data_IF_523130839326
#
_entry.id   IF_523130839326
#
_cell.length_a   1.000
_cell.length_b   1.000
_cell.length_c   1.000
_cell.angle_alpha   90.00
_cell.angle_beta   90.00
_cell.angle_gamma   90.00
#
_symmetry.space_group_name_H-M   'P 1'
#
loop_
_entity.id
_entity.type
_entity.pdbx_description
1 polymer ?
#
# COMPACT_ATOMS: atom_id res chain seq x y z
N UNK A 1 -23.45 -12.70 17.59
CA UNK A 1 -23.22 -13.67 16.62
C UNK A 1 -21.65 -14.33 17.59
N UNK A 2 -21.77 -15.74 17.70
CA UNK A 2 -20.25 -16.03 18.76
C UNK A 2 -19.44 -16.36 17.56
N UNK A 3 -18.10 -15.74 17.40
CA UNK A 3 -17.20 -16.46 16.47
C UNK A 3 -16.79 -17.92 17.27
N UNK A 4 -16.13 -18.40 16.33
CA UNK A 4 -15.52 -20.01 16.79
C UNK A 4 -14.14 -19.51 17.53
N UNK A 5 -13.92 -20.43 18.80
CA UNK A 5 -12.87 -20.10 19.49
C UNK A 5 -11.55 -19.71 19.37
N UNK A 6 -10.79 -18.71 18.96
CA UNK A 6 -9.38 -18.47 18.20
C UNK A 6 -8.32 -19.47 18.06
N UNK A 7 -8.22 -19.87 17.23
CA UNK A 7 -7.22 -21.18 17.42
C UNK A 7 -5.93 -19.97 18.36
N UNK A 8 -5.68 -21.11 19.13
CA UNK A 8 -4.74 -20.80 20.34
C UNK A 8 -3.43 -20.93 20.01
N UNK A 9 -2.47 -19.80 19.38
CA UNK A 9 -1.29 -19.27 19.49
C UNK A 9 -0.94 -20.16 20.29
N UNK A 10 0.53 -20.73 20.37
CA UNK A 10 1.06 -21.30 21.41
C UNK A 10 1.57 -19.94 22.41
N UNK A 11 1.47 -20.21 23.41
CA UNK A 11 1.99 -19.12 24.97
C UNK A 11 3.51 -18.87 24.34
N UNK A 12 3.86 -18.04 23.80
CA UNK A 12 5.10 -17.39 23.63
C UNK A 12 5.80 -17.25 24.95
N UNK A 13 6.94 -17.94 25.52
CA UNK A 13 7.57 -17.83 26.98
C UNK A 13 8.18 -16.64 26.74
N UNK A 14 7.56 -15.97 28.40
CA UNK A 14 7.87 -14.99 28.93
C UNK A 14 9.44 -14.43 29.11
N UNK A 15 9.89 -13.93 28.16
CA UNK A 15 11.61 -13.21 28.55
C UNK A 15 12.04 -12.24 27.95
N UNK A 16 12.00 -10.90 28.75
CA UNK A 16 12.26 -9.28 28.19
C UNK A 16 11.34 -9.25 27.51
N UNK A 17 10.30 -8.05 27.62
CA UNK A 17 9.52 -7.65 27.46
C UNK A 17 9.83 -6.21 26.44
N UNK A 18 10.48 -6.80 24.74
CA UNK A 18 10.61 -6.28 23.76
C UNK A 18 8.69 -5.60 23.38
N UNK A 19 8.68 -4.56 23.49
CA UNK A 19 7.62 -4.33 22.76
C UNK A 19 6.88 -4.78 21.05
N UNK A 20 5.88 -5.75 21.59
CA UNK A 20 5.59 -6.22 20.42
C UNK A 20 4.40 -5.34 19.17
N UNK A 21 5.71 -5.31 18.19
CA UNK A 21 4.70 -4.51 16.92
C UNK A 21 3.55 -5.24 16.09
N UNK A 22 2.46 -5.63 16.38
CA UNK A 22 1.78 -6.37 15.66
C UNK A 22 1.35 -5.49 14.30
N UNK A 23 1.45 -6.06 12.82
CA UNK A 23 1.55 -5.76 11.72
C UNK A 23 0.59 -6.53 10.76
N UNK A 24 -0.61 -6.32 10.11
CA UNK A 24 -1.51 -6.88 9.44
C UNK A 24 -1.35 -7.17 8.07
N UNK A 25 -1.31 -7.66 7.14
CA UNK A 25 -1.23 -7.52 6.22
C UNK A 25 -2.13 -8.31 5.12
N UNK A 26 -3.37 -7.92 4.19
CA UNK A 26 -3.94 -8.85 3.48
C UNK A 26 -3.79 -9.28 2.04
N UNK A 27 -3.52 -10.70 1.45
CA UNK A 27 -3.12 -10.59 0.20
C UNK A 27 -3.87 -12.07 0.15
N UNK A 28 -4.05 -11.98 -1.54
CA UNK A 28 -4.17 -13.14 -2.31
C UNK A 28 -3.60 -14.26 -2.83
N UNK A 29 -2.98 -15.38 -3.08
CA UNK A 29 -2.18 -16.00 -3.29
C UNK A 29 -1.35 -15.49 -4.68
N UNK A 30 -2.09 -14.62 -5.92
CA UNK A 30 -1.54 -14.08 -6.75
C UNK A 30 -0.49 -12.95 -6.03
N UNK A 31 -0.49 -12.49 -5.28
CA UNK A 31 0.21 -11.34 -4.80
C UNK A 31 1.94 -11.44 -4.07
N UNK A 32 2.00 -13.55 -3.53
CA UNK A 32 3.04 -13.47 -2.71
C UNK A 32 4.27 -12.57 -3.05
N UNK A 33 4.79 -12.83 -4.26
CA UNK A 33 6.10 -11.63 -4.62
C UNK A 33 5.64 -10.53 -3.88
N UNK A 34 4.69 -9.54 -4.42
CA UNK A 34 4.61 -7.85 -3.64
C UNK A 34 5.01 -7.78 -2.29
N UNK A 35 3.92 -9.07 -1.86
CA UNK A 35 4.17 -8.93 -0.22
C UNK A 35 5.22 -9.67 0.27
N UNK A 36 6.15 -10.34 -0.17
CA UNK A 36 7.62 -10.83 -0.19
C UNK A 36 8.42 -9.48 0.05
N UNK A 37 7.95 -8.78 -1.02
CA UNK A 37 9.31 -7.66 -0.94
C UNK A 37 8.61 -6.33 0.11
N UNK A 38 7.30 -5.98 0.58
CA UNK A 38 7.22 -5.70 1.45
C UNK A 38 7.56 -6.15 2.71
N UNK A 39 7.13 -7.22 3.41
CA UNK A 39 7.97 -8.00 4.12
C UNK A 39 8.99 -7.94 4.34
N UNK A 40 9.93 -7.99 3.28
CA UNK A 40 11.73 -7.60 3.56
C UNK A 40 11.72 -6.69 3.73
N UNK A 41 11.16 -5.33 3.15
CA UNK A 41 11.71 -4.21 3.79
C UNK A 41 11.22 -3.85 4.64
N UNK A 42 10.00 -3.91 5.32
CA UNK A 42 9.97 -3.97 6.58
C UNK A 42 10.63 -4.84 7.77
N UNK A 43 10.83 -5.61 7.39
CA UNK A 43 11.90 -6.76 8.27
C UNK A 43 13.79 -5.63 8.30
N UNK A 44 13.99 -5.41 6.52
CA UNK A 44 14.87 -4.46 6.91
C UNK A 44 15.42 -3.25 7.82
N UNK A 45 14.04 -2.43 8.28
CA UNK A 45 13.69 -1.17 8.89
C UNK A 45 13.33 -1.76 10.06
N UNK A 46 12.92 -2.40 11.12
CA UNK A 46 12.69 -3.30 11.90
C UNK A 46 13.67 -2.76 13.15
N UNK A 47 13.71 -2.25 14.57
CA UNK A 47 14.07 -1.43 15.24
C UNK A 47 14.87 -2.67 16.07
N UNK A 48 16.22 -2.68 16.42
CA UNK A 48 16.81 -3.84 17.25
C UNK A 48 16.06 -3.94 18.45
N UNK A 49 15.16 -3.44 19.13
CA UNK A 49 14.74 -3.49 20.87
C UNK A 49 13.24 -3.96 20.73
N UNK A 50 13.02 -4.24 19.09
CA UNK A 50 11.09 -4.41 19.58
C UNK A 50 10.84 -5.94 18.63
N UNK A 51 10.39 -6.39 18.99
CA UNK A 51 9.77 -7.66 17.94
C UNK A 51 8.17 -7.48 16.94
N UNK A 52 8.44 -7.65 15.85
CA UNK A 52 7.52 -7.51 14.76
C UNK A 52 6.79 -8.73 15.02
N UNK A 53 5.27 -8.81 14.69
CA UNK A 53 4.53 -10.14 15.07
C UNK A 53 3.45 -9.41 13.65
N UNK A 54 3.75 -10.08 12.22
CA UNK A 54 3.65 -9.95 10.85
C UNK A 54 1.90 -10.90 10.90
N UNK A 55 1.20 -10.69 10.53
CA UNK A 55 0.13 -11.06 10.31
C UNK A 55 -0.08 -11.17 9.31
N UNK A 56 -0.42 -12.06 7.74
CA UNK A 56 -0.95 -12.63 6.83
C UNK A 56 -2.33 -12.92 6.89
N UNK A 57 -3.82 -12.34 6.27
CA UNK A 57 -4.87 -12.86 6.32
C UNK A 57 -4.89 -13.05 4.81
N UNK A 58 -5.40 -14.52 4.44
CA UNK A 58 -5.61 -14.32 2.80
C UNK A 58 -6.87 -15.57 2.90
N UNK A 59 -6.93 -15.61 1.40
CA UNK A 59 -8.14 -16.75 0.75
C UNK A 59 -8.42 -17.84 0.40
N UNK A 60 -6.96 -18.47 0.79
CA UNK A 60 -6.49 -19.95 0.49
C UNK A 60 -4.70 -19.44 -0.23
N UNK A 61 -3.89 -19.31 0.52
CA UNK A 61 -2.72 -18.87 -0.03
C UNK A 61 -2.07 -20.22 -0.15
N UNK A 62 -1.28 -20.22 -1.69
CA UNK A 62 -0.86 -21.72 -1.71
C UNK A 62 0.30 -22.51 -1.02
N UNK A 63 0.48 -23.78 -0.50
CA UNK A 63 1.55 -23.65 0.91
C UNK A 63 3.30 -22.91 0.25
N UNK A 64 3.03 -23.35 -1.28
CA UNK A 64 4.55 -22.69 -1.46
C UNK A 64 5.07 -21.28 -1.45
N UNK A 65 3.69 -20.93 -1.27
CA UNK A 65 3.71 -19.23 -1.38
C UNK A 65 3.88 -19.00 0.13
N UNK A 66 3.37 -19.55 0.80
CA UNK A 66 3.30 -19.29 2.97
C UNK A 66 5.01 -19.65 2.73
N UNK A 67 5.72 -21.05 2.15
CA UNK A 67 7.08 -21.39 2.66
C UNK A 67 7.91 -20.04 2.01
N UNK A 68 7.53 -19.52 0.72
CA UNK A 68 8.75 -18.21 0.23
C UNK A 68 8.77 -17.61 1.19
N UNK A 69 7.63 -16.95 1.70
CA UNK A 69 7.36 -16.00 2.49
C UNK A 69 8.08 -16.26 4.01
N UNK A 70 7.94 -17.32 4.49
CA UNK A 70 8.86 -17.71 5.68
C UNK A 70 10.52 -17.34 5.60
N UNK A 71 10.81 -18.37 4.50
CA UNK A 71 11.75 -17.81 3.87
C UNK A 71 12.57 -16.53 3.54
N UNK A 72 11.76 -15.55 3.01
CA UNK A 72 11.91 -13.70 3.34
C UNK A 72 12.71 -13.49 4.77
N UNK A 73 11.33 -14.21 5.62
CA UNK A 73 11.35 -13.26 6.94
C UNK A 73 12.63 -14.44 7.98
N UNK A 74 12.92 -15.66 7.56
CA UNK A 74 13.68 -16.26 8.50
C UNK A 74 15.15 -15.72 8.85
N UNK A 75 16.17 -14.61 7.79
CA UNK A 75 17.34 -14.27 8.36
C UNK A 75 16.71 -12.73 9.88
N UNK A 76 15.74 -12.72 9.77
CA UNK A 76 15.37 -11.46 10.99
C UNK A 76 14.50 -12.08 12.33
N UNK A 77 15.57 -12.20 13.30
CA UNK A 77 15.06 -12.85 14.37
C UNK A 77 14.38 -12.07 15.33
N UNK A 78 14.21 -10.94 14.76
CA UNK A 78 12.81 -10.02 15.78
C UNK A 78 11.66 -10.28 15.29
N UNK A 79 11.20 -11.11 14.30
CA UNK A 79 10.06 -10.96 13.15
C UNK A 79 9.49 -12.83 13.13
N UNK A 80 8.22 -12.63 13.36
CA UNK A 80 7.36 -13.91 13.27
C UNK A 80 6.69 -13.43 12.26
N UNK A 81 6.39 -14.75 11.60
CA UNK A 81 5.24 -14.41 10.61
C UNK A 81 4.14 -15.44 10.77
N UNK A 82 2.72 -15.07 11.10
CA UNK A 82 1.99 -15.66 11.11
C UNK A 82 0.77 -15.58 9.90
N UNK A 83 -0.06 -16.76 9.41
CA UNK A 83 -1.18 -16.97 7.97
C UNK A 83 -2.80 -17.44 9.19
N UNK A 84 -3.58 -16.33 8.43
CA UNK A 84 -5.03 -16.51 9.22
C UNK A 84 -5.35 -16.92 7.68
N UNK A 85 -6.15 -17.87 7.62
CA UNK A 85 -6.96 -18.43 6.16
C UNK A 85 -8.23 -16.84 6.54
N UNK A 86 -9.13 -16.38 5.53
CA UNK A 86 -10.19 -15.57 6.12
C UNK A 86 -11.20 -16.57 6.09
N UNK A 87 -11.62 -16.63 7.62
CA UNK A 87 -12.78 -17.49 7.49
C UNK A 87 -14.30 -17.48 6.43
N UNK A 88 -14.86 -18.68 6.56
CA UNK A 88 -16.10 -18.26 5.38
C UNK A 88 -17.14 -17.13 5.60
N UNK A 89 -16.94 -17.43 6.87
CA UNK A 89 -18.69 -15.99 7.74
C UNK A 89 -17.98 -14.68 7.05
N UNK A 90 -16.91 -14.31 7.21
CA UNK A 90 -16.41 -12.97 6.59
C UNK A 90 -16.70 -12.94 4.93
N UNK A 91 -16.31 -13.61 4.73
CA UNK A 91 -16.44 -14.49 2.92
C UNK A 91 -17.51 -13.87 2.50
N UNK A 92 -18.52 -14.69 3.11
CA UNK A 92 -20.21 -14.74 2.86
C UNK A 92 -20.43 -13.28 3.50
N UNK A 93 -20.37 -12.59 3.80
CA UNK A 93 -20.39 -11.14 4.79
C UNK A 93 -20.72 -10.29 3.52
N UNK A 94 -19.53 -10.45 2.68
CA UNK A 94 -19.35 -9.35 1.41
C UNK A 94 -18.93 -9.58 0.07
N UNK A 95 -19.79 -11.33 0.07
CA UNK A 95 -19.96 -11.71 -1.26
C UNK A 95 -21.61 -10.68 -2.02
N UNK A 96 -21.98 -10.16 -1.21
CA UNK A 96 -23.24 -8.96 -1.70
C UNK A 96 -22.66 -8.07 -2.21
N UNK A 97 -21.26 -7.30 -2.37
CA UNK A 97 -20.79 -6.33 -2.26
C UNK A 97 -20.20 -6.52 -3.94
N UNK A 98 -19.49 -5.70 -4.67
CA UNK A 98 -19.55 -5.99 -5.78
C UNK A 98 -18.21 -6.80 -6.04
N UNK A 99 -18.86 -8.25 -6.71
CA UNK A 99 -18.41 -9.25 -6.59
C UNK A 99 -16.98 -8.97 -7.68
N UNK A 100 -17.54 -7.97 -8.80
CA UNK A 100 -16.43 -8.12 -9.64
C UNK A 100 -15.04 -8.00 -9.92
N UNK A 101 -14.94 -6.82 -8.80
CA UNK A 101 -13.96 -5.81 -8.86
C UNK A 101 -13.04 -5.76 -7.40
N UNK A 102 -13.44 -6.54 -6.19
CA UNK A 102 -12.56 -6.44 -5.23
C UNK A 102 -12.73 -7.55 -4.24
N UNK A 103 -11.36 -8.34 -4.09
CA UNK A 103 -11.35 -9.67 -3.43
C UNK A 103 -11.96 -9.39 -2.07
N UNK A 104 -12.72 -10.39 -1.25
CA UNK A 104 -13.40 -10.07 0.57
C UNK A 104 -12.14 -9.77 1.11
N UNK A 105 -11.02 -10.23 0.85
CA UNK A 105 -9.99 -9.61 1.68
C UNK A 105 -9.70 -7.93 2.03
N UNK A 106 -9.92 -7.50 0.80
CA UNK A 106 -10.15 -5.96 1.13
C UNK A 106 -10.53 -5.22 2.45
N UNK A 107 -11.58 -5.68 2.48
CA UNK A 107 -12.44 -5.65 4.18
C UNK A 107 -12.24 -6.11 5.07
N UNK A 108 -11.06 -7.37 5.01
CA UNK A 108 -10.51 -7.58 6.07
C UNK A 108 -9.54 -6.58 7.59
N UNK A 109 -9.27 -5.56 6.93
CA UNK A 109 -9.19 -4.32 7.66
C UNK A 109 -9.76 -3.52 8.48
N UNK A 110 -11.16 -4.01 7.83
CA UNK A 110 -12.51 -3.44 8.34
C UNK A 110 -12.81 -4.37 9.77
N UNK A 111 -12.28 -5.90 9.59
CA UNK A 111 -12.18 -6.00 10.74
C UNK A 111 -11.40 -6.63 11.50
N UNK A 112 -10.34 -5.90 11.64
CA UNK A 112 -9.39 -6.32 12.56
C UNK A 112 -9.77 -6.60 14.08
N UNK A 113 -10.66 -6.11 14.32
CA UNK A 113 -10.56 -5.96 15.84
C UNK A 113 -11.38 -7.38 16.27
N UNK A 114 -12.18 -8.11 15.32
CA UNK A 114 -12.45 -9.28 15.14
C UNK A 114 -11.80 -10.58 14.95
N UNK A 115 -10.77 -10.22 14.10
CA UNK A 115 -9.85 -10.94 13.42
C UNK A 115 -8.26 -11.43 14.95
N UNK A 116 -8.02 -9.87 15.36
CA UNK A 116 -7.33 -9.67 16.06
C UNK A 116 -7.70 -9.56 17.72
N UNK A 117 -8.43 -10.39 18.33
CA UNK A 117 -8.93 -9.99 19.47
C UNK A 117 -8.03 -9.74 20.63
N UNK A 118 -6.53 -10.17 20.48
CA UNK A 118 -5.85 -10.61 21.57
C UNK A 118 -4.60 -8.91 21.74
N UNK A 119 -4.66 -8.19 20.83
CA UNK A 119 -4.27 -6.97 20.52
C UNK A 119 -5.19 -5.87 20.90
N UNK A 120 -4.66 -4.34 21.16
CA UNK A 120 -5.10 -3.58 21.52
C UNK A 120 -5.12 -2.46 20.31
N UNK A 121 -3.98 -2.50 19.88
CA UNK A 121 -3.75 -2.18 18.55
C UNK A 121 -3.29 -2.77 17.38
N UNK A 122 -3.61 -2.19 16.22
CA UNK A 122 -2.41 -3.37 14.84
C UNK A 122 -2.05 -2.18 13.85
N UNK A 123 -1.03 -2.11 13.12
CA UNK A 123 -0.60 -1.66 11.80
C UNK A 123 -1.11 -2.59 10.53
N UNK A 124 -1.53 -1.67 10.06
CA UNK A 124 -2.35 -2.31 8.79
C UNK A 124 -1.53 -2.04 7.70
N UNK A 125 -1.28 -2.81 6.70
CA UNK A 125 -0.61 -2.29 5.25
C UNK A 125 -0.79 -2.92 4.17
N UNK A 126 -1.36 -2.26 2.92
CA UNK A 126 -1.32 -2.92 1.76
C UNK A 126 0.01 -4.10 1.42
N UNK A 127 -0.29 -5.17 0.48
CA UNK A 127 0.87 -5.38 0.08
C UNK A 127 1.91 -5.20 -0.80
N UNK A 128 1.06 -4.02 -1.32
CA UNK A 128 1.99 -2.97 -2.52
C UNK A 128 2.76 -1.81 -2.05
N UNK A 129 2.93 -2.25 -0.85
CA UNK A 129 4.02 -0.76 -0.10
C UNK A 129 5.83 -1.71 -0.40
N UNK A 130 6.64 0.03 0.12
CA UNK A 130 7.78 -0.84 0.40
C UNK A 130 8.25 0.27 1.49
N UNK A 131 9.17 -0.21 2.60
CA UNK A 131 9.17 0.99 3.53
C UNK A 131 10.24 1.22 3.55
N UNK A 132 10.91 2.01 3.91
CA UNK A 132 12.17 3.23 3.90
C UNK A 132 12.48 3.68 5.93
N UNK A 133 11.00 3.35 6.41
CA UNK A 133 11.08 3.62 7.79
C UNK A 133 10.71 2.38 8.45
N UNK A 134 11.16 2.50 10.38
CA UNK A 134 10.63 1.43 10.57
C UNK A 134 8.81 1.77 11.39
N UNK A 135 8.03 0.59 10.84
CA UNK A 135 6.73 0.65 11.10
C UNK A 135 6.17 0.71 12.68
N UNK A 136 7.14 0.87 13.39
CA UNK A 136 6.93 1.12 14.84
C UNK A 136 6.56 2.52 15.09
N UNK A 137 6.73 3.28 14.51
CA UNK A 137 6.92 4.84 14.60
C UNK A 137 5.24 4.77 14.43
N UNK A 138 5.13 4.27 13.13
CA UNK A 138 2.98 4.22 12.99
C UNK A 138 2.38 4.03 14.15
N UNK A 139 3.16 2.73 14.89
CA UNK A 139 2.29 1.31 15.89
C UNK A 139 2.27 2.81 16.91
N UNK A 140 3.33 3.90 17.43
CA UNK A 140 2.92 4.13 18.67
C UNK A 140 2.73 5.99 18.60
N UNK A 141 2.03 6.01 17.53
CA UNK A 141 1.42 7.28 16.90
C UNK A 141 0.63 7.46 17.97
N UNK A 142 0.29 8.90 18.22
CA UNK A 142 -0.70 9.63 18.94
C UNK A 142 -2.09 9.38 18.05
N UNK A 143 -3.39 8.86 18.39
CA UNK A 143 -4.49 8.66 17.88
C UNK A 143 -5.46 9.89 18.20
N UNK A 144 -5.15 10.67 18.98
CA UNK A 144 -5.70 11.42 19.93
C UNK A 144 -7.61 10.89 20.32
N UNK A 145 -7.64 10.03 20.40
CA UNK A 145 -8.26 8.99 21.04
C UNK A 145 -9.28 8.93 19.70
N UNK A 146 -8.86 9.14 18.27
CA UNK A 146 -9.62 8.18 17.15
C UNK A 146 -9.15 6.98 17.37
N UNK A 147 -10.19 6.19 16.61
CA UNK A 147 -10.38 4.86 16.42
C UNK A 147 -9.26 4.32 14.90
N UNK A 148 -8.84 5.71 14.58
CA UNK A 148 -7.77 5.48 13.27
C UNK A 148 -7.00 5.85 12.75
N UNK A 149 -6.39 5.91 12.48
CA UNK A 149 -4.75 6.57 11.59
C UNK A 149 -4.35 6.39 10.69
N UNK A 150 -4.41 7.31 9.52
CA UNK A 150 -4.80 7.03 8.05
C UNK A 150 -4.03 8.29 7.28
N UNK A 151 -3.49 8.21 6.19
CA UNK A 151 -3.04 9.71 5.17
C UNK A 151 -3.72 9.76 4.49
N UNK A 152 -4.01 11.13 3.97
CA UNK A 152 -4.74 11.52 2.61
C UNK A 152 -4.30 10.80 1.37
N UNK A 153 -5.72 10.65 0.74
CA UNK A 153 -5.92 9.52 -0.66
C UNK A 153 -5.02 10.60 -1.37
N UNK A 154 -4.02 10.35 -2.60
CA UNK A 154 -3.53 10.72 -3.44
C UNK A 154 -4.41 11.35 -4.39
N UNK A 155 -5.77 10.97 -4.72
CA UNK A 155 -6.94 11.81 -5.81
C UNK A 155 -6.72 13.06 -4.73
N UNK A 156 -7.15 13.23 -3.62
CA UNK A 156 -7.47 14.90 -3.39
C UNK A 156 -6.33 15.65 -3.65
N UNK A 157 -4.48 15.36 -3.68
CA UNK A 157 -3.72 15.75 -3.86
C UNK A 157 -3.71 15.96 -5.81
N UNK A 158 -4.18 15.05 -6.00
CA UNK A 158 -4.48 14.78 -7.51
C UNK A 158 -5.75 16.21 -8.16
N UNK A 159 -6.67 16.16 -7.65
CA UNK A 159 -7.32 17.21 -7.33
C UNK A 159 -6.84 18.98 -7.17
N UNK A 160 -6.63 18.89 -6.35
CA UNK A 160 -5.59 20.21 -5.87
C UNK A 160 -4.60 20.60 -6.90
N UNK A 161 -3.88 19.52 -7.40
CA UNK A 161 -3.05 19.91 -8.37
C UNK A 161 -3.42 20.71 -9.41
N UNK A 162 -4.84 20.04 -10.14
CA UNK A 162 -5.06 19.99 -11.54
C UNK A 162 -6.39 21.78 -11.26
N UNK A 163 -6.31 22.09 -10.53
CA UNK A 163 -7.42 22.88 -9.64
C UNK A 163 -8.93 22.27 -10.03
N UNK A 164 -8.97 20.51 -10.35
CA UNK A 164 -10.71 20.94 -10.60
C UNK A 164 -10.57 19.25 -9.37
N UNK A 165 -11.56 19.15 -9.11
CA UNK A 165 -12.06 17.95 -8.27
C UNK A 165 -12.38 17.23 -9.00
N UNK A 166 -11.47 15.82 -8.41
CA UNK A 166 -11.93 14.23 -8.97
C UNK A 166 -13.39 13.87 -8.90
N UNK A 167 -14.02 13.89 -10.05
CA UNK A 167 -15.70 13.10 -9.81
C UNK A 167 -15.86 11.88 -8.31
N UNK A 168 -14.95 11.20 -8.34
CA UNK A 168 -15.06 10.43 -7.36
C UNK A 168 -15.36 11.13 -5.70
N UNK A 169 -14.30 12.29 -5.59
CA UNK A 169 -14.28 13.03 -4.28
C UNK A 169 -15.54 13.70 -4.04
N UNK A 170 -15.58 14.24 -5.75
CA UNK A 170 -17.23 14.94 -5.64
C UNK A 170 -18.20 14.53 -5.28
N UNK A 171 -18.23 13.19 -5.59
CA UNK A 171 -19.54 12.32 -5.02
C UNK A 171 -19.13 11.84 -3.27
N UNK A 172 -17.84 12.12 -2.68
CA UNK A 172 -17.64 11.43 -1.24
C UNK A 172 -18.28 13.06 -0.37
N UNK A 173 -18.02 14.07 -0.87
CA UNK A 173 -18.38 14.96 -0.59
C UNK A 173 -20.13 15.35 -0.19
N UNK A 174 -20.71 14.03 -0.75
CA UNK A 174 -22.03 14.08 -0.29
C UNK A 174 -22.04 13.40 1.57
N UNK A 175 -20.70 12.82 1.59
CA UNK A 175 -20.95 11.85 3.30
C UNK A 175 -19.92 12.51 3.65
N UNK A 176 -18.64 13.71 3.27
CA UNK A 176 -17.44 14.33 4.32
C UNK A 176 -17.87 15.64 4.02
N UNK A 177 -17.15 15.82 5.48
CA UNK A 177 -17.31 18.16 5.79
C UNK A 177 -16.37 18.02 4.68
N UNK A 178 -15.68 17.78 3.91
CA UNK A 178 -14.63 18.12 2.91
C UNK A 178 -14.25 16.78 2.36
N UNK A 179 -14.59 17.04 0.97
CA UNK A 179 -13.91 15.83 -0.06
C UNK A 179 -12.01 15.76 -0.10
N UNK A 180 -11.57 16.53 0.51
CA UNK A 180 -9.96 16.85 0.37
C UNK A 180 -10.23 15.98 1.97
N UNK A 181 -10.52 15.25 2.39
CA UNK A 181 -10.50 14.74 4.01
C UNK A 181 -10.51 13.25 3.96
N UNK A 182 -10.45 12.94 2.48
CA UNK A 182 -10.96 11.47 2.15
C UNK A 182 -9.08 10.58 2.42
N UNK A 183 -9.12 9.82 3.35
CA UNK A 183 -8.31 9.03 3.43
C UNK A 183 -8.29 7.95 2.63
N UNK A 184 -6.86 7.66 2.46
CA UNK A 184 -6.13 6.27 1.42
C UNK A 184 -6.37 5.30 2.78
N UNK A 185 -6.93 4.01 2.60
CA UNK A 185 -7.13 2.37 3.29
C UNK A 185 -5.80 1.81 3.46
N UNK A 186 -5.01 2.05 3.08
CA UNK A 186 -4.04 0.99 2.50
C UNK A 186 -3.07 1.13 3.49
N UNK A 187 -2.22 2.04 4.66
CA UNK A 187 -1.83 2.47 5.36
C UNK A 187 -2.43 2.65 6.43
N UNK A 188 -2.61 1.86 7.38
CA UNK A 188 -3.72 2.54 8.93
C UNK A 188 -3.41 1.78 10.25
N UNK A 189 -3.27 2.81 10.77
CA UNK A 189 -3.14 2.42 12.38
C UNK A 189 -4.55 2.47 13.06
N UNK A 190 -5.03 1.12 13.65
CA UNK A 190 -5.76 0.45 14.06
C UNK A 190 -6.13 0.24 15.50
N UNK A 191 -6.83 1.19 16.18
CA UNK A 191 -7.10 0.98 18.05
C UNK A 191 -8.54 -0.21 18.19
N UNK A 192 -8.04 -0.99 17.99
CA UNK A 192 -8.44 -2.48 18.06
C UNK A 192 -9.87 -2.18 19.14
N UNK A 193 -8.90 -1.84 20.46
CA UNK A 193 -10.36 -1.55 21.60
C UNK A 193 -10.99 -0.40 21.29
N UNK A 194 -10.20 0.60 20.89
CA UNK A 194 -12.13 1.64 20.38
C UNK A 194 -12.85 1.35 19.54
N UNK A 195 -12.18 0.40 18.56
CA UNK A 195 -12.92 0.06 17.46
C UNK A 195 -13.95 -1.39 17.98
N UNK A 196 -13.62 -2.22 19.33
CA UNK A 196 -14.62 -2.92 19.35
C UNK A 196 -15.83 -2.43 20.61
N UNK A 197 -15.20 -1.24 21.34
CA UNK A 197 -15.81 -0.07 22.42
C UNK A 197 -16.92 0.70 21.58
N UNK A 198 -16.94 0.75 20.20
CA UNK A 198 -17.70 1.45 19.82
C UNK A 198 -18.47 1.24 18.56
N UNK A 199 -18.27 -0.76 18.77
CA UNK A 199 -19.00 -1.27 18.00
C UNK A 199 -18.63 -1.00 16.28
N UNK A 200 -17.44 -0.51 15.74
CA UNK A 200 -17.37 0.18 14.59
C UNK A 200 -17.45 -0.74 13.39
N UNK A 201 -16.84 -1.94 13.81
CA UNK A 201 -17.63 -3.27 13.01
C UNK A 201 -18.92 -3.41 11.86
N UNK A 202 -19.83 -3.65 13.20
CA UNK A 202 -21.03 -3.51 13.17
C UNK A 202 -21.13 -2.26 12.34
N UNK A 203 -21.13 -0.95 12.50
CA UNK A 203 -21.41 0.34 11.71
C UNK A 203 -21.02 -0.17 9.84
N UNK A 204 -19.44 -0.48 10.19
CA UNK A 204 -18.98 -0.50 8.65
C UNK A 204 -20.15 -1.99 7.70
N UNK A 205 -20.12 -2.77 8.61
CA UNK A 205 -21.01 -4.02 7.53
C UNK A 205 -22.50 -2.62 7.63
N UNK A 206 -22.82 -2.26 8.46
CA UNK A 206 -24.24 -1.61 8.31
C UNK A 206 -24.18 -0.36 6.87
N UNK A 207 -23.31 0.29 6.87
CA UNK A 207 -23.06 1.03 5.82
C UNK A 207 -22.57 -0.16 3.99
N UNK A 208 -21.79 -0.94 4.07
CA UNK A 208 -22.11 -2.08 3.08
C UNK A 208 -23.23 -2.51 2.54
N UNK A 209 -24.00 -2.89 3.66
CA UNK A 209 -25.74 -3.40 3.50
C UNK A 209 -26.15 -2.97 2.99
N UNK A 210 -26.36 -1.20 4.03
CA UNK A 210 -27.69 -0.73 3.25
C UNK A 210 -27.02 0.54 2.10
N UNK A 211 -25.77 0.45 1.10
CA UNK A 211 -25.58 1.59 0.74
C UNK A 211 -26.87 1.15 -0.64
N UNK A 212 -27.47 2.67 -1.21
CA UNK A 212 -27.96 2.09 -2.59
C UNK A 212 -27.62 1.34 -4.01
N UNK A 213 -25.95 2.28 -3.72
CA UNK A 213 -25.05 1.71 -4.84
C UNK A 213 -23.51 1.10 -4.91
N UNK A 214 -23.21 0.67 -5.39
CA UNK A 214 -21.54 0.28 -5.09
C UNK A 214 -20.68 1.73 -5.45
N UNK A 215 -19.61 1.11 -4.10
CA UNK A 215 -18.76 2.14 -4.03
C UNK A 215 -17.70 1.83 -5.33
N UNK A 216 -17.24 2.81 -5.78
CA UNK A 216 -15.57 2.15 -6.79
C UNK A 216 -14.45 1.50 -5.86
N UNK A 217 -14.68 2.22 -4.48
CA UNK A 217 -13.66 1.76 -3.61
C UNK A 217 -14.03 1.19 -2.00
N UNK A 218 -14.99 0.30 -2.29
CA UNK A 218 -15.85 0.03 -1.30
C UNK A 218 -15.28 -0.10 -0.26
N UNK A 219 -13.90 -0.32 0.38
CA UNK A 219 -13.35 -0.54 1.53
C UNK A 219 -12.91 0.70 2.21
N UNK A 220 -12.13 1.58 0.97
CA UNK A 220 -11.37 2.84 1.80
C UNK A 220 -13.07 3.92 1.79
N UNK A 221 -14.04 3.72 0.70
CA UNK A 221 -15.34 4.54 0.96
C UNK A 221 -16.27 4.40 2.06
N UNK A 222 -15.98 3.29 2.96
CA UNK A 222 -17.16 2.82 3.91
C UNK A 222 -16.34 3.29 4.70
N UNK A 223 -15.21 3.23 4.84
CA UNK A 223 -14.27 3.78 5.81
C UNK A 223 -14.11 5.29 6.20
N UNK A 224 -14.13 5.69 5.12
CA UNK A 224 -13.99 7.13 5.08
C UNK A 224 -15.60 7.59 5.60
N UNK A 225 -16.47 6.99 5.07
CA UNK A 225 -17.87 7.52 5.61
C UNK A 225 -18.51 6.99 7.08
N UNK A 226 -18.11 5.74 8.05
CA UNK A 226 -18.11 5.09 8.47
C UNK A 226 -17.41 5.94 9.47
N UNK A 227 -16.47 6.17 9.75
CA UNK A 227 -15.09 6.92 10.49
C UNK A 227 -14.64 8.20 10.47
N UNK A 228 -16.47 9.33 9.92
CA UNK A 228 -15.84 10.47 9.76
C UNK A 228 -15.65 10.79 11.08
N UNK A 229 -15.07 12.07 10.97
CA UNK A 229 -14.62 12.83 11.96
C UNK A 229 -13.67 12.16 12.92
N UNK A 230 -13.67 10.73 12.96
CA UNK A 230 -12.62 9.45 13.91
C UNK A 230 -11.61 8.90 13.10
N UNK A 231 -10.59 9.81 12.31
CA UNK A 231 -9.36 9.44 11.59
C UNK A 231 -8.52 10.55 11.62
N UNK A 232 -7.91 9.98 12.82
CA UNK A 232 -6.28 11.15 12.87
C UNK A 232 -5.17 10.92 11.57
N UNK A 233 -5.32 12.08 11.26
CA UNK A 233 -4.50 12.57 10.05
C UNK A 233 -2.83 11.59 9.97
N UNK A 234 -2.19 10.68 9.29
CA UNK A 234 -0.64 10.79 9.27
C UNK A 234 0.33 11.13 8.59
N UNK A 235 1.11 11.60 9.01
CA UNK A 235 2.16 12.50 7.88
C UNK A 235 2.30 11.50 6.27
N UNK A 236 2.36 11.93 5.86
CA UNK A 236 2.04 11.81 4.31
C UNK A 236 3.30 10.87 3.59
N UNK A 237 4.39 11.03 4.66
CA UNK A 237 5.15 10.48 4.06
C UNK A 237 5.02 8.58 4.80
N UNK A 238 4.41 8.60 5.44
CA UNK A 238 3.69 7.11 5.60
C UNK A 238 2.84 6.35 4.92
N UNK A 239 2.50 6.81 3.96
CA UNK A 239 1.42 6.50 2.84
C UNK A 239 2.35 7.49 2.05
N UNK A 240 3.19 7.64 0.87
CA UNK A 240 3.14 8.11 -0.10
C UNK A 240 3.13 7.77 -1.41
N UNK A 241 2.37 8.42 -2.74
CA UNK A 241 1.92 7.76 -3.79
C UNK A 241 2.14 8.48 -4.66
N UNK A 242 2.46 8.13 -6.18
CA UNK A 242 2.82 8.71 -7.21
C UNK A 242 2.16 9.05 -7.84
N UNK A 243 0.71 9.47 -7.65
CA UNK A 243 -0.57 9.39 -8.52
C UNK A 243 0.13 10.32 -9.95
N UNK A 244 -0.09 11.40 -9.39
CA UNK A 244 0.00 12.94 -10.63
C UNK A 244 1.32 13.64 -10.59
N UNK A 245 2.25 13.40 -10.29
CA UNK A 245 3.40 14.26 -10.25
C UNK A 245 3.53 14.94 -11.64
N UNK A 246 3.22 16.52 -11.34
CA UNK A 246 4.50 17.15 -12.50
C UNK A 246 5.35 17.71 -11.75
N UNK A 247 6.45 18.19 -12.57
CA UNK A 247 7.47 18.19 -11.59
C UNK A 247 8.01 19.53 -11.81
N UNK A 248 6.72 20.66 -11.09
CA UNK A 248 7.29 22.14 -11.46
C UNK A 248 6.66 22.83 -9.93
N UNK A 249 7.32 23.93 -10.07
CA UNK A 249 7.69 24.99 -8.73
C UNK A 249 5.92 25.41 -8.43
N UNK A 250 5.09 25.18 -9.89
CA UNK A 250 3.66 25.08 -8.89
C UNK A 250 3.48 24.12 -8.17
N UNK A 251 3.21 23.13 -7.85
CA UNK A 251 2.83 21.92 -7.53
C UNK A 251 2.74 22.62 -5.54
N UNK A 252 4.12 22.77 -5.39
CA UNK A 252 4.75 23.78 -4.30
C UNK A 252 4.46 24.79 -3.96
N UNK A 253 3.89 25.45 -4.74
CA UNK A 253 3.01 26.43 -4.69
C UNK A 253 1.81 26.21 -4.41
N UNK A 254 0.66 25.34 -5.14
CA UNK A 254 -0.57 24.71 -4.36
C UNK A 254 -0.56 24.25 -3.42
N UNK A 255 0.59 23.39 -2.63
CA UNK A 255 0.03 22.77 -1.46
C UNK A 255 0.53 23.39 -0.45
N UNK A 256 1.29 24.58 -0.45
CA UNK A 256 1.35 25.69 0.53
C UNK A 256 0.58 25.87 1.35
N UNK A 257 0.68 25.86 2.43
CA UNK A 257 -0.56 25.77 3.83
C UNK A 257 -1.60 25.15 3.86
N UNK A 258 -1.17 23.87 3.17
CA UNK A 258 -2.29 22.46 2.89
C UNK A 258 -1.84 21.29 3.75
N UNK A 259 -2.09 20.85 4.20
CA UNK A 259 -1.91 19.57 5.11
C UNK A 259 -1.01 19.01 4.37
N UNK A 260 -0.82 18.98 3.19
CA UNK A 260 0.00 17.75 2.13
C UNK A 260 1.15 19.45 1.70
N UNK A 261 1.50 20.04 2.50
CA UNK A 261 2.42 21.20 1.95
C UNK A 261 3.76 20.55 2.08
N UNK A 262 3.97 19.18 3.57
CA UNK A 262 4.87 18.76 3.83
C UNK A 262 5.43 17.61 2.60
N UNK A 263 4.79 17.03 1.95
CA UNK A 263 4.43 15.91 0.97
C UNK A 263 6.02 16.22 0.29
N UNK A 264 6.68 15.16 0.55
CA UNK A 264 7.71 14.87 0.22
C UNK A 264 7.72 14.77 -1.45
N UNK A 265 8.83 16.10 -2.30
CA UNK A 265 8.64 16.05 -4.12
C UNK A 265 9.83 15.10 -3.81
N UNK A 266 10.37 14.07 -5.50
CA UNK A 266 10.80 13.18 -5.70
C UNK A 266 12.23 13.99 -5.77
N UNK A 267 12.32 15.13 -5.77
CA UNK A 267 13.64 16.02 -6.03
C UNK A 267 14.16 15.61 -4.32
N UNK A 268 13.49 15.41 -3.63
CA UNK A 268 14.48 15.50 -1.79
C UNK A 268 14.56 14.22 -1.94
N UNK A 269 14.55 13.15 -2.71
CA UNK A 269 15.18 11.80 -2.39
C UNK A 269 15.41 11.34 -1.09
N UNK A 270 14.39 10.28 -0.80
CA UNK A 270 14.16 9.53 0.47
C UNK A 270 13.36 10.34 1.80
N UNK A 271 12.67 10.79 1.35
CA UNK A 271 11.69 11.81 2.17
C UNK A 271 10.63 10.75 2.59
N UNK A 272 10.60 10.07 2.11
CA UNK A 272 8.87 8.60 2.20
C UNK A 272 9.89 7.58 3.38
N UNK A 273 8.75 7.25 4.02
CA UNK A 273 9.03 6.39 5.49
C UNK A 273 8.34 5.20 4.48
N UNK A 274 7.26 5.31 4.02
CA UNK A 274 6.48 4.35 3.27
C UNK A 274 6.73 4.23 1.93
N UNK A 275 6.27 3.60 0.88
CA UNK A 275 6.04 3.67 -0.37
C UNK A 275 4.99 3.18 -0.75
N UNK A 276 4.11 3.38 -1.29
CA UNK A 276 2.63 3.05 -1.70
C UNK A 276 2.23 2.61 -3.17
N UNK A 277 2.56 1.64 -3.71
CA UNK A 277 2.24 1.73 -4.96
C UNK A 277 0.84 1.27 -5.46
N UNK A 278 0.04 2.61 -5.27
CA UNK A 278 -1.44 2.66 -6.01
C UNK A 278 -1.49 2.79 -7.31
N UNK A 279 -2.89 2.33 -7.92
CA UNK A 279 -3.41 1.61 -8.52
C UNK A 279 -3.14 0.77 -10.23
N UNK A 280 -3.34 0.39 -10.41
CA UNK A 280 -3.58 -0.82 -11.42
C UNK A 280 -2.20 -1.09 -12.37
N UNK A 281 -1.50 -0.13 -12.41
CA UNK A 281 -0.47 -0.48 -13.32
C UNK A 281 0.59 -1.02 -12.21
N UNK A 282 1.38 -2.26 -12.11
CA UNK A 282 2.27 -2.52 -11.07
C UNK A 282 3.42 -2.86 -11.33
N UNK A 283 4.63 -2.45 -10.60
CA UNK A 283 5.57 -2.99 -11.46
C UNK A 283 6.31 -4.47 -11.47
N UNK A 284 5.74 -5.28 -10.84
CA UNK A 284 5.80 -6.75 -11.15
C UNK A 284 5.23 -7.27 -11.99
N UNK A 285 4.15 -6.72 -12.56
CA UNK A 285 3.72 -6.86 -14.30
C UNK A 285 3.96 -6.27 -15.30
N UNK A 286 3.57 -7.57 -16.50
CA UNK A 286 3.90 -6.45 -17.78
C UNK A 286 2.85 -6.29 -17.93
N UNK A 287 3.29 -4.72 -18.44
CA UNK A 287 2.39 -3.89 -18.88
C UNK A 287 1.26 -4.74 -20.14
N UNK A 288 0.22 -4.49 -19.68
CA UNK A 288 -1.26 -4.91 -20.95
C UNK A 288 -1.33 -3.90 -22.06
N UNK A 289 -0.78 -2.51 -21.70
CA UNK A 289 -0.90 -2.18 -22.92
C UNK A 289 0.94 -1.03 -23.48
N UNK A 290 1.20 -0.48 -24.59
CA UNK A 290 2.68 0.34 -24.64
C UNK A 290 2.36 1.21 -24.01
N UNK A 291 1.23 1.83 -23.62
CA UNK A 291 0.98 3.51 -22.91
C UNK A 291 1.78 3.45 -21.39
N UNK A 292 1.61 2.30 -21.22
CA UNK A 292 1.83 2.01 -19.29
C UNK A 292 3.22 1.91 -19.27
N UNK A 293 4.34 1.47 -20.30
CA UNK A 293 6.12 1.62 -20.24
C UNK A 293 6.24 3.16 -20.18
N UNK A 294 5.17 4.26 -20.57
CA UNK A 294 5.24 5.41 -20.80
C UNK A 294 5.12 6.56 -19.21
N UNK A 295 4.04 5.72 -18.78
CA UNK A 295 3.34 6.15 -17.55
C UNK A 295 4.44 6.40 -16.27
N UNK A 296 4.55 8.23 -15.52
CA UNK A 296 5.46 8.06 -15.16
C UNK A 296 5.65 7.50 -13.65
N UNK A 297 4.85 7.99 -12.95
CA UNK A 297 4.69 6.80 -11.20
C UNK A 297 4.65 5.53 -11.81
N UNK A 298 4.38 4.82 -12.78
CA UNK A 298 4.99 3.09 -12.80
C UNK A 298 6.55 3.03 -13.36
N UNK A 299 7.32 4.30 -14.16
CA UNK A 299 8.99 4.01 -14.34
C UNK A 299 9.55 4.17 -12.21
N UNK A 300 8.93 5.40 -11.84
CA UNK A 300 9.46 5.64 -10.74
C UNK A 300 8.98 4.12 -9.40
N UNK A 301 7.71 3.53 -9.62
CA UNK A 301 7.61 2.67 -8.42
C UNK A 301 8.33 1.35 -9.32
N UNK A 302 8.56 1.06 -10.25
CA UNK A 302 9.43 0.17 -10.69
C UNK A 302 10.87 0.39 -10.47
N UNK A 303 11.53 1.67 -10.29
CA UNK A 303 12.99 1.94 -9.71
C UNK A 303 13.35 1.79 -8.36
N UNK A 304 12.01 1.71 -7.62
CA UNK A 304 12.13 1.96 -6.41
C UNK A 304 12.15 0.15 -6.08
N UNK A 305 11.27 -0.22 -6.67
CA UNK A 305 10.80 -1.68 -6.75
C UNK A 305 11.94 -3.02 -6.89
N UNK A 306 12.39 -2.75 -8.18
CA UNK A 306 13.05 -3.74 -8.58
C UNK A 306 14.18 -4.14 -7.74
N UNK A 307 15.12 -3.09 -7.38
CA UNK A 307 16.36 -2.96 -6.63
C UNK A 307 15.95 -4.19 -4.97
N UNK A 308 14.73 -3.83 -4.27
CA UNK A 308 14.86 -4.28 -3.38
C UNK A 308 14.09 -5.90 -3.64
N UNK A 309 13.03 -6.30 -4.96
CA UNK A 309 12.57 -7.54 -5.20
C UNK A 309 13.52 -8.04 -5.73
N UNK A 310 14.96 -7.99 -6.35
CA UNK A 310 16.51 -8.29 -6.82
C UNK A 310 16.82 -8.99 -5.49
N UNK A 311 16.71 -8.56 -4.45
CA UNK A 311 17.77 -9.49 -3.23
C UNK A 311 16.88 -10.13 -2.51
N UNK A 312 15.25 -10.58 -3.14
CA UNK A 312 14.93 -11.69 -2.63
C UNK A 312 15.30 -13.41 -2.96
N UNK A 313 16.31 -14.09 -2.78
CA UNK A 313 16.33 -15.41 -3.36
C UNK A 313 14.78 -16.17 -3.31
N UNK A 314 14.43 -16.02 -2.35
CA UNK A 314 12.65 -17.04 -2.20
C UNK A 314 11.90 -16.63 -3.90
N UNK A 315 12.06 -15.48 -4.69
CA UNK A 315 11.45 -15.15 -5.64
C UNK A 315 11.85 -15.28 -6.79
N UNK A 316 13.06 -15.88 -7.02
CA UNK A 316 13.94 -15.66 -7.90
C UNK A 316 13.19 -16.11 -9.72
N UNK A 317 12.78 -17.05 -9.42
CA UNK A 317 12.35 -17.86 -11.09
C UNK A 317 11.36 -16.77 -11.11
N UNK A 318 10.52 -16.50 -10.42
CA UNK A 318 9.67 -15.40 -10.93
C UNK A 318 9.47 -13.77 -11.18
N UNK A 319 10.85 -13.76 -10.62
CA UNK A 319 11.59 -12.39 -11.10
C UNK A 319 12.02 -12.20 -12.19
N UNK A 320 13.01 -13.32 -12.79
CA UNK A 320 13.68 -13.72 -13.72
C UNK A 320 12.79 -14.02 -14.88
N UNK A 321 11.82 -14.31 -14.77
CA UNK A 321 10.33 -14.58 -15.57
C UNK A 321 9.54 -13.01 -15.84
N UNK A 322 9.53 -12.22 -15.16
CA UNK A 322 9.54 -10.98 -15.36
C UNK A 322 9.92 -9.90 -16.18
N UNK A 323 11.43 -10.27 -15.65
CA UNK A 323 12.43 -9.52 -15.97
C UNK A 323 12.50 -9.62 -17.66
N UNK A 324 12.30 -11.12 -18.10
CA UNK A 324 12.77 -11.07 -19.17
C UNK A 324 11.94 -10.88 -19.95
N UNK A 325 10.92 -10.75 -19.34
CA UNK A 325 9.14 -10.30 -20.48
C UNK A 325 9.39 -8.83 -21.20
N UNK A 326 9.78 -7.96 -19.58
CA UNK A 326 9.81 -6.47 -19.32
C UNK A 326 11.25 -5.71 -19.68
N UNK A 327 12.22 -6.56 -20.01
CA UNK A 327 13.54 -6.08 -20.65
C UNK A 327 13.23 -6.08 -22.35
N UNK A 328 12.54 -6.60 -23.04
CA UNK A 328 12.57 -6.18 -24.32
C UNK A 328 11.50 -5.34 -24.68
N UNK A 329 10.34 -5.05 -24.19
CA UNK A 329 9.44 -3.75 -24.14
C UNK A 329 10.15 -2.98 -23.68
N UNK A 330 10.77 -2.52 -23.07
CA UNK A 330 11.33 -1.52 -22.19
C UNK A 330 12.51 -0.73 -23.44
N UNK A 331 13.25 -1.90 -24.21
CA UNK A 331 14.72 -1.52 -24.56
C UNK A 331 13.75 -1.07 -26.35
N UNK A 332 12.49 -1.64 -26.92
CA UNK A 332 11.46 -0.87 -27.44
C UNK A 332 11.24 0.65 -27.74
N UNK A 333 10.01 0.44 -25.90
CA UNK A 333 10.10 1.42 -25.64
C UNK A 333 11.40 3.06 -26.04
N UNK A 334 12.86 2.53 -25.25
CA UNK A 334 13.18 3.61 -25.08
C UNK A 334 13.77 4.07 -26.64
N UNK A 335 13.54 2.81 -27.53
CA UNK A 335 14.29 3.36 -29.17
C UNK A 335 13.01 4.36 -29.50
N UNK A 336 12.01 3.62 -29.34
CA UNK A 336 10.71 4.94 -29.56
C UNK A 336 11.03 6.14 -28.94
N UNK A 337 10.97 6.56 -27.88
CA UNK A 337 11.15 7.83 -27.29
C UNK A 337 12.21 8.53 -27.96
N UNK A 338 13.91 8.04 -27.90
CA UNK A 338 14.74 8.30 -28.49
C UNK A 338 14.66 9.11 -30.51
N UNK A 339 13.84 7.82 -30.95
CA UNK A 339 13.45 8.56 -32.33
C UNK A 339 11.99 10.33 -31.81
N UNK A 340 11.68 10.08 -30.62
CA UNK A 340 10.79 10.96 -30.76
C UNK A 340 11.53 12.23 -30.18
N UNK A 341 12.26 12.18 -29.08
CA UNK A 341 13.67 12.92 -28.75
C UNK A 341 14.19 13.60 -29.97
N UNK A 342 14.54 13.10 -30.82
CA UNK A 342 15.21 13.66 -32.08
C UNK A 342 14.71 15.32 -33.16
N UNK A 343 13.01 15.08 -33.26
CA UNK A 343 11.94 16.50 -33.35
C UNK A 343 11.55 16.84 -32.49
N UNK A 344 12.00 17.04 -30.94
CA UNK A 344 11.84 17.64 -29.95
C UNK A 344 12.33 18.77 -29.22
N UNK A 345 11.54 19.77 -28.90
CA UNK A 345 12.28 21.05 -28.45
C UNK A 345 11.70 21.49 -26.89
N UNK A 346 12.64 22.90 -26.75
CA UNK A 346 12.59 23.64 -25.38
C UNK A 346 12.30 22.44 -23.99
N UNK A 347 10.70 22.07 -23.57
CA UNK A 347 10.40 21.59 -22.11
C UNK A 347 10.16 20.35 -22.63
N UNK A 348 9.66 20.23 -24.21
CA UNK A 348 9.56 18.90 -24.62
C UNK A 348 10.48 17.83 -24.37
N UNK A 349 11.18 18.04 -25.19
CA UNK A 349 12.69 17.75 -25.30
C UNK A 349 13.72 17.50 -23.62
N UNK A 350 13.46 18.18 -22.80
CA UNK A 350 14.35 17.95 -21.15
C UNK A 350 13.15 16.81 -20.66
N UNK A 351 12.12 16.86 -20.63
CA UNK A 351 11.11 16.13 -20.30
C UNK A 351 11.37 14.72 -20.69
N UNK A 352 11.64 14.58 -22.04
CA UNK A 352 11.70 12.85 -22.59
C UNK A 352 13.07 12.93 -22.63
N UNK A 353 14.36 13.24 -22.48
CA UNK A 353 15.43 13.13 -22.08
C UNK A 353 15.72 12.43 -20.96
N UNK A 354 14.83 13.67 -19.77
CA UNK A 354 14.94 12.70 -18.48
C UNK A 354 14.22 11.36 -18.06
N UNK A 355 13.23 11.21 -19.03
CA UNK A 355 11.98 10.09 -18.96
C UNK A 355 13.10 9.05 -19.76
N UNK A 356 13.62 9.14 -20.79
CA UNK A 356 14.50 7.81 -21.00
C UNK A 356 16.09 7.76 -20.36
N UNK A 357 16.44 8.66 -19.66
CA UNK A 357 17.58 8.08 -18.52
C UNK A 357 16.48 6.95 -17.82
N UNK A 358 15.62 7.46 -16.78
CA UNK A 358 14.88 6.74 -16.29
C UNK A 358 15.07 5.57 -16.46
N UNK A 359 14.30 4.82 -17.76
CA UNK A 359 13.98 3.99 -18.66
C UNK A 359 15.58 3.46 -18.83
N UNK A 360 16.12 3.77 -19.07
CA UNK A 360 18.09 2.97 -19.41
C UNK A 360 18.48 3.05 -17.88
N UNK A 361 18.46 3.31 -17.17
CA UNK A 361 18.39 2.72 -15.42
C UNK A 361 17.41 1.90 -15.09
N UNK A 362 16.76 1.58 -15.03
CA UNK A 362 15.49 0.67 -15.29
C UNK A 362 15.67 -0.95 -15.71
N UNK A 363 15.97 -0.49 -16.83
CA UNK A 363 16.65 -1.42 -17.66
C UNK A 363 18.16 -1.95 -17.31
N UNK A 364 18.71 -1.24 -16.99
CA UNK A 364 20.31 -1.35 -16.20
C UNK A 364 19.73 -2.79 -14.85
N UNK A 365 19.06 -2.16 -14.16
CA UNK A 365 18.37 -2.63 -12.61
C UNK A 365 17.72 -4.51 -13.26
N UNK A 366 17.25 -4.56 -14.63
CA UNK A 366 16.54 -5.73 -15.01
C UNK A 366 17.77 -6.35 -15.39
N UNK A 367 18.83 -5.90 -16.12
CA UNK A 367 19.92 -6.62 -17.00
C UNK A 367 20.86 -6.72 -15.83
N UNK A 368 20.83 -6.80 -14.21
CA UNK A 368 21.07 -7.23 -13.39
C UNK A 368 22.81 -6.47 -13.24
N UNK A 369 22.64 -5.09 -14.16
CA UNK A 369 24.23 -4.21 -13.87
C UNK A 369 23.72 -3.32 -12.55
N UNK A 370 24.83 -3.00 -12.36
CA UNK A 370 24.33 -1.30 -10.92
C UNK A 370 23.72 -0.15 -12.09
N UNK A 371 22.92 0.07 -11.08
CA UNK A 371 22.76 1.52 -12.20
C UNK A 371 23.25 2.83 -12.09
#
# INVERSE_FOLDING_TARGET
>A
MKFPDAMTTPPVPASSEKSRIPVMFSATGGWGLPLGVAIHTLCLHAGSGRFYDIHIVHDGMDARIIQELNRVAAPFTQVSLSFLQLPEEFRQLFQNGNKDRYSPLAYARLMAGSLFPQYGRIVYLDADVLLAGDVAELYFSDLRGASVAAAGDGLALWSIEKGTMHPHLEYMGNYLSSPLSYCNSGVLVLDLDQMRRRNLEHRLLQWLRSRPEPFPYPDQDILNIALHGDITPLPPEWNFQFLSWTWDEERTRLLRGTEFENVPSISCGRSWKLLHMVGPEKPWRLPDAPGTLGQFHWILYSFFWWPEAKKLPAFRKELDAISQGLAPLLRRHIRGQQWKLFFSRGHIFRKRRDKIRWLKKLLSILDGRKP
#
